data_IF_095776865832
#
_entry.id   IF_095776865832
#
_cell.length_a   1.000
_cell.length_b   1.000
_cell.length_c   1.000
_cell.angle_alpha   90.00
_cell.angle_beta   90.00
_cell.angle_gamma   90.00
#
_symmetry.space_group_name_H-M   'P 1'
#
loop_
_entity.id
_entity.type
_entity.pdbx_description
1 polymer ?
#
# COMPACT_ATOMS: atom_id res chain seq x y z
N UNK A 1 8.23 3.44 -14.21
CA UNK A 1 7.70 2.82 -15.53
C UNK A 1 6.57 4.04 -15.33
N UNK A 2 5.48 4.09 -16.64
CA UNK A 2 4.88 4.92 -16.04
C UNK A 2 3.34 4.69 -15.59
N UNK A 3 2.65 5.66 -15.16
CA UNK A 3 1.17 5.17 -14.34
C UNK A 3 0.44 4.03 -14.78
N UNK A 4 0.21 4.14 -16.02
CA UNK A 4 -0.66 3.23 -16.64
C UNK A 4 -0.41 1.93 -16.36
N UNK A 5 1.18 1.34 -16.29
CA UNK A 5 1.93 -0.05 -16.78
C UNK A 5 1.88 -0.03 -15.30
N UNK A 6 2.19 0.83 -14.60
CA UNK A 6 2.23 0.04 -13.16
C UNK A 6 1.40 -0.29 -12.64
N UNK A 7 -0.34 0.28 -12.81
CA UNK A 7 -1.53 0.06 -12.06
C UNK A 7 -1.72 -1.47 -13.28
N UNK A 8 -1.68 -1.77 -14.82
CA UNK A 8 -1.83 -3.25 -15.15
C UNK A 8 -0.74 -3.98 -14.60
N UNK A 9 0.43 -3.85 -14.54
CA UNK A 9 0.89 -4.98 -13.48
C UNK A 9 0.56 -4.79 -11.99
N UNK A 10 0.68 -4.19 -11.26
CA UNK A 10 -0.36 -4.29 -9.74
C UNK A 10 -1.52 -5.42 -9.91
N UNK A 11 -2.81 -5.22 -10.99
CA UNK A 11 -3.71 -5.58 -11.34
C UNK A 11 -3.29 -7.09 -11.19
N UNK A 12 -2.24 -7.43 -12.52
CA UNK A 12 -1.96 -8.42 -12.76
C UNK A 12 -1.36 -9.49 -11.77
N UNK A 13 -0.63 -8.84 -10.38
CA UNK A 13 0.42 -9.28 -8.93
C UNK A 13 -0.77 -9.92 -8.13
N UNK A 14 -1.94 -9.33 -8.28
CA UNK A 14 -2.96 -9.32 -7.80
C UNK A 14 -3.99 -10.56 -8.20
N UNK A 15 -4.42 -10.13 -9.28
CA UNK A 15 -4.85 -11.90 -9.90
C UNK A 15 -4.71 -12.93 -9.60
N UNK A 16 -2.81 -12.95 -10.00
CA UNK A 16 -2.14 -14.31 -10.11
C UNK A 16 -1.84 -15.04 -8.38
N UNK A 17 -1.75 -13.70 -7.51
CA UNK A 17 -1.36 -14.35 -6.62
C UNK A 17 -2.66 -14.47 -5.35
N UNK A 18 -3.79 -13.98 -5.87
CA UNK A 18 -5.29 -14.38 -4.81
C UNK A 18 -5.68 -15.68 -5.15
N UNK A 19 -5.02 -16.26 -6.19
CA UNK A 19 -5.55 -17.45 -6.27
C UNK A 19 -5.06 -18.50 -5.58
N UNK A 20 -5.71 -19.82 -5.42
CA UNK A 20 -5.53 -20.56 -3.85
C UNK A 20 -4.23 -22.01 -4.53
N UNK A 21 -2.97 -21.78 -3.77
CA UNK A 21 -2.02 -22.38 -4.18
C UNK A 21 -0.38 -21.81 -4.71
N UNK A 22 -0.68 -20.53 -4.50
CA UNK A 22 0.54 -19.36 -4.76
C UNK A 22 1.40 -19.41 -3.84
N UNK A 23 2.59 -18.77 -4.36
CA UNK A 23 3.77 -18.55 -3.30
C UNK A 23 3.18 -17.20 -2.76
N UNK A 24 3.85 -16.83 -1.89
CA UNK A 24 3.63 -15.37 -1.29
C UNK A 24 4.50 -14.74 -1.76
N UNK A 25 3.97 -13.17 -2.17
CA UNK A 25 4.40 -12.28 -3.44
C UNK A 25 4.60 -10.88 -2.15
N UNK A 26 5.98 -10.43 -2.06
CA UNK A 26 6.00 -8.87 -1.31
C UNK A 26 6.37 -7.62 -2.19
N UNK A 27 5.64 -7.11 -2.85
CA UNK A 27 5.62 -6.12 -3.81
C UNK A 27 5.99 -4.82 -2.77
N UNK A 28 7.51 -4.38 -3.12
CA UNK A 28 8.21 -3.09 -2.32
C UNK A 28 8.06 -2.37 -3.57
N UNK A 29 7.67 -1.13 -3.05
CA UNK A 29 7.63 0.09 -3.84
C UNK A 29 7.90 1.55 -3.19
N UNK A 30 8.57 2.53 -3.66
CA UNK A 30 8.52 3.49 -2.99
C UNK A 30 7.86 4.54 -3.09
N UNK A 31 6.42 4.09 -4.39
CA UNK A 31 5.88 4.90 -4.37
C UNK A 31 4.32 3.94 -4.57
N UNK A 32 2.74 4.43 -3.81
CA UNK A 32 1.97 3.99 -4.58
C UNK A 32 1.20 5.03 -5.51
N UNK A 33 0.12 4.11 -6.63
CA UNK A 33 -0.26 4.80 -7.49
C UNK A 33 -1.97 5.03 -6.78
N UNK A 34 -2.51 6.17 -6.65
CA UNK A 34 -3.65 6.33 -6.10
C UNK A 34 -4.90 5.37 -7.21
N UNK A 35 -5.77 4.87 -6.29
CA UNK A 35 -6.89 3.85 -6.68
C UNK A 35 -6.67 2.69 -7.40
N UNK A 36 -5.72 2.19 -6.39
CA UNK A 36 -5.76 0.54 -6.59
C UNK A 36 -6.39 -0.13 -6.33
N UNK A 37 -6.20 -1.42 -6.88
CA UNK A 37 -7.54 -2.23 -6.47
C UNK A 37 -7.21 -3.52 -5.24
N UNK A 38 -7.45 -3.42 -4.56
CA UNK A 38 -6.68 -4.02 -3.11
C UNK A 38 -8.20 -5.18 -2.66
N UNK A 39 -8.18 -6.50 -2.15
CA UNK A 39 -8.66 -7.26 -2.16
C UNK A 39 -8.29 -7.67 -0.56
N UNK A 40 -9.34 -8.64 0.21
CA UNK A 40 -9.31 -9.34 1.55
C UNK A 40 -7.97 -10.07 1.61
N UNK A 41 -7.36 -10.55 0.82
CA UNK A 41 -5.89 -11.25 0.88
C UNK A 41 -4.72 -10.13 1.18
N UNK A 42 -4.55 -9.37 0.57
CA UNK A 42 -3.41 -8.22 0.26
C UNK A 42 -3.35 -7.29 2.10
N UNK A 43 -2.20 -7.35 2.21
CA UNK A 43 -1.89 -6.75 2.72
C UNK A 43 -0.76 -5.65 2.62
N UNK A 44 -1.29 -4.41 3.24
CA UNK A 44 -0.54 -2.97 2.64
C UNK A 44 0.62 -2.58 4.07
N UNK A 45 1.79 -2.42 3.96
CA UNK A 45 2.23 -2.11 5.07
C UNK A 45 3.69 -1.00 4.54
N UNK A 46 3.43 -0.31 5.43
CA UNK A 46 4.06 1.19 5.09
C UNK A 46 5.05 1.22 6.12
N UNK A 47 6.50 1.77 5.61
CA UNK A 47 7.69 1.88 6.14
C UNK A 47 8.35 3.02 5.90
N UNK A 48 7.79 3.69 7.14
CA UNK A 48 8.71 5.18 7.27
C UNK A 48 9.77 5.34 8.17
N UNK A 49 10.74 5.77 7.71
CA UNK A 49 11.99 5.72 8.18
C UNK A 49 12.75 7.09 7.63
N UNK A 50 13.34 7.76 8.43
CA UNK A 50 14.31 9.24 8.73
C UNK A 50 14.11 9.68 9.93
N UNK A 51 15.37 11.00 9.91
CA UNK A 51 15.58 11.58 10.94
C UNK A 51 15.40 12.44 11.32
N UNK A 52 13.62 12.73 11.14
CA UNK A 52 12.27 13.55 11.69
C UNK A 52 11.55 12.94 11.57
N UNK A 53 11.56 11.31 11.07
CA UNK A 53 9.97 10.87 12.13
C UNK A 53 10.01 10.33 13.31
N UNK A 54 8.99 10.43 13.65
CA UNK A 54 8.55 10.33 15.03
C UNK A 54 8.63 8.42 15.58
N UNK A 55 9.18 8.85 16.67
CA UNK A 55 9.21 7.13 17.32
C UNK A 55 8.07 6.34 17.13
N UNK A 56 7.84 5.44 16.55
CA UNK A 56 6.07 4.39 16.46
C UNK A 56 5.54 4.28 17.52
N UNK A 57 5.64 3.99 18.77
CA UNK A 57 5.01 4.56 19.63
C UNK A 57 4.36 5.57 20.27
N UNK A 58 4.91 6.56 19.32
CA UNK A 58 4.09 8.16 19.78
C UNK A 58 3.30 8.39 18.25
N UNK A 59 3.27 6.94 17.55
CA UNK A 59 1.97 7.62 16.16
C UNK A 59 0.39 7.09 16.28
N UNK A 60 -0.05 7.94 16.11
CA UNK A 60 -1.12 8.34 16.63
C UNK A 60 -2.17 7.68 15.76
N UNK A 61 -1.62 5.71 14.95
CA UNK A 61 -2.97 5.22 14.07
C UNK A 61 -3.99 5.92 13.45
N UNK A 62 -4.90 5.57 15.08
CA UNK A 62 -6.37 5.97 14.86
C UNK A 62 -7.01 7.34 14.65
N UNK A 63 -5.52 8.84 15.06
CA UNK A 63 -6.21 9.92 14.53
C UNK A 63 -5.85 10.09 13.29
N UNK A 64 -4.92 9.42 12.85
CA UNK A 64 -4.54 9.76 11.25
C UNK A 64 -5.58 8.87 10.32
N UNK A 65 -6.13 8.17 10.25
CA UNK A 65 -7.26 7.55 10.06
C UNK A 65 -8.70 7.91 9.90
N UNK A 66 -8.49 8.92 11.21
CA UNK A 66 -9.97 9.70 11.15
C UNK A 66 -9.99 11.00 10.11
N UNK A 67 -8.56 11.24 10.34
CA UNK A 67 -8.68 12.72 9.75
C UNK A 67 -8.07 12.45 7.72
N UNK A 68 -7.57 11.25 7.64
CA UNK A 68 -7.74 10.55 5.93
C UNK A 68 -8.50 11.55 4.90
N UNK A 69 -10.04 11.38 5.69
CA UNK A 69 -10.92 12.11 4.60
C UNK A 69 -10.22 13.38 4.19
N UNK A 70 -10.01 14.49 5.08
CA UNK A 70 -9.58 15.38 4.99
C UNK A 70 -8.47 15.94 3.85
N UNK A 71 -7.37 14.37 3.46
CA UNK A 71 -6.74 14.66 2.70
C UNK A 71 -6.80 14.16 1.21
N UNK A 72 -7.93 14.38 1.24
CA UNK A 72 -8.75 13.93 -0.62
C UNK A 72 -8.85 15.61 -1.07
N UNK A 73 -7.29 15.60 -1.61
CA UNK A 73 -7.96 17.05 -2.47
C UNK A 73 -8.90 16.67 -3.66
#
# INVERSE_FOLDING_TARGET
MDPINERKMFSLLVKVTTECDNAQYFLLTPKLLTNLEYNSKIMVHTIMNGKAIMNYRKWKYDKFIENAPNYRM
#
